data_IF_993641419766
#
_entry.id   IF_993641419766
#
_cell.length_a   1.000
_cell.length_b   1.000
_cell.length_c   1.000
_cell.angle_alpha   90.00
_cell.angle_beta   90.00
_cell.angle_gamma   90.00
#
_symmetry.space_group_name_H-M   'P 1'
#
loop_
_entity.id
_entity.type
_entity.pdbx_description
1 polymer ?
#
# COMPACT_ATOMS: atom_id res chain seq x y z
N UNK A 1 16.51 12.89 4.93
CA UNK A 1 15.17 12.07 4.61
C UNK A 1 15.58 11.52 3.49
N UNK A 2 14.93 10.12 3.19
CA UNK A 2 15.33 9.23 2.78
C UNK A 2 14.46 9.81 1.02
N UNK A 3 15.57 9.83 -0.37
CA UNK A 3 14.84 10.23 -1.34
C UNK A 3 13.94 9.31 -1.72
N UNK A 4 14.00 7.74 -1.41
CA UNK A 4 13.16 6.70 -1.47
C UNK A 4 11.71 7.11 -1.24
N UNK A 5 11.42 7.36 -0.37
CA UNK A 5 10.04 7.51 -0.43
C UNK A 5 9.30 9.14 -0.46
N UNK A 6 8.66 10.18 -1.24
CA UNK A 6 8.59 11.36 -1.26
C UNK A 6 7.46 11.37 -0.94
N UNK A 7 6.84 12.32 -0.07
CA UNK A 7 5.46 13.42 0.73
C UNK A 7 5.50 14.25 -0.34
N UNK A 8 4.32 14.65 -0.71
CA UNK A 8 3.80 15.89 -1.73
C UNK A 8 2.56 16.39 -1.11
N UNK A 9 2.05 17.41 -0.76
CA UNK A 9 0.79 17.98 -0.47
C UNK A 9 0.64 18.95 -1.41
N UNK A 10 -0.82 18.72 -1.73
CA UNK A 10 -0.71 19.19 -3.23
C UNK A 10 -2.53 20.70 -2.48
N UNK A 11 -2.20 21.99 -3.34
CA UNK A 11 -3.60 22.63 -2.85
C UNK A 11 -4.63 22.55 -2.70
N UNK A 12 -5.45 21.09 -3.85
CA UNK A 12 -6.52 20.35 -3.72
C UNK A 12 -6.34 19.55 -2.51
N UNK A 13 -6.18 19.43 -1.51
CA UNK A 13 -6.46 18.72 -0.48
C UNK A 13 -5.70 17.09 -1.03
N UNK A 14 -4.43 16.82 -1.70
CA UNK A 14 -4.76 15.30 -2.45
C UNK A 14 -3.45 15.43 -1.91
N UNK A 15 -2.49 14.69 -0.61
CA UNK A 15 -1.29 13.91 -0.48
C UNK A 15 -0.71 13.10 -1.26
N UNK A 16 0.76 12.81 -1.72
CA UNK A 16 0.63 11.51 -2.62
C UNK A 16 2.23 11.37 -1.65
N UNK A 17 1.58 10.30 -1.75
CA UNK A 17 3.22 9.47 -1.07
C UNK A 17 3.38 8.58 -2.30
N UNK A 18 4.61 8.70 -2.73
CA UNK A 18 5.72 7.88 -4.02
C UNK A 18 6.78 7.24 -3.53
N UNK A 19 6.82 6.23 -3.98
CA UNK A 19 7.97 5.16 -3.87
C UNK A 19 8.71 5.35 -5.08
N UNK A 20 10.28 5.95 -4.73
CA UNK A 20 11.04 6.52 -5.72
C UNK A 20 12.38 5.85 -5.69
N UNK A 21 12.40 4.25 -6.54
CA UNK A 21 13.69 3.66 -6.38
C UNK A 21 13.45 3.12 -7.82
N UNK A 22 13.20 3.72 -8.79
CA UNK A 22 12.57 3.03 -9.92
C UNK A 22 13.83 2.35 -10.92
N UNK A 23 15.35 2.31 -10.80
CA UNK A 23 16.29 1.40 -11.12
C UNK A 23 15.71 0.21 -10.09
N UNK A 24 15.30 0.08 -8.61
CA UNK A 24 15.70 -1.44 -8.67
C UNK A 24 13.76 -2.00 -8.45
N UNK A 25 13.18 -1.74 -9.46
CA UNK A 25 11.67 -1.60 -9.43
C UNK A 25 10.56 -1.49 -8.27
N UNK A 26 11.01 -0.29 -7.17
CA UNK A 26 10.50 0.28 -5.81
C UNK A 26 10.86 -0.99 -4.94
N UNK A 27 12.07 -1.95 -4.85
CA UNK A 27 12.32 -3.37 -4.37
C UNK A 27 12.16 -2.39 -2.68
N UNK A 28 11.95 -2.66 -2.02
CA UNK A 28 11.79 -2.21 -0.52
C UNK A 28 12.81 -2.90 0.54
N UNK A 29 14.18 -2.02 1.22
CA UNK A 29 15.24 -1.81 1.79
C UNK A 29 14.74 -1.17 3.07
N UNK A 30 15.49 -0.83 3.79
CA UNK A 30 15.59 -0.06 5.19
C UNK A 30 15.09 1.20 4.88
N UNK A 31 15.47 1.79 4.11
CA UNK A 31 15.52 3.32 3.28
C UNK A 31 14.10 3.62 2.79
N UNK A 32 13.33 2.50 2.02
CA UNK A 32 12.20 2.50 1.93
C UNK A 32 11.32 2.68 2.92
N UNK A 33 11.29 1.46 3.76
CA UNK A 33 9.98 1.87 4.83
C UNK A 33 10.47 3.18 6.03
N UNK A 34 11.71 3.38 6.11
CA UNK A 34 11.95 4.37 7.03
C UNK A 34 11.74 5.78 6.34
N UNK A 35 11.42 5.88 4.94
CA UNK A 35 10.46 6.59 4.17
C UNK A 35 8.98 6.56 4.15
N UNK A 36 8.68 5.57 4.64
CA UNK A 36 6.87 5.39 4.76
C UNK A 36 6.41 5.82 5.94
N UNK A 37 7.59 5.78 6.62
CA UNK A 37 7.04 6.13 8.12
C UNK A 37 7.40 7.41 8.24
N UNK A 38 8.56 8.17 7.72
CA UNK A 38 8.28 9.37 7.22
C UNK A 38 7.47 10.24 6.85
N UNK A 39 6.74 9.52 5.56
CA UNK A 39 6.01 10.24 4.61
C UNK A 39 4.64 10.04 5.68
N UNK A 40 4.42 8.63 6.04
CA UNK A 40 3.20 8.80 7.01
C UNK A 40 2.77 9.87 7.94
N UNK A 41 4.24 10.21 8.91
CA UNK A 41 4.12 11.38 9.77
C UNK A 41 3.65 12.12 9.32
N UNK A 42 4.50 13.16 8.14
CA UNK A 42 3.86 13.59 7.50
C UNK A 42 2.97 13.90 6.75
N UNK A 43 1.55 13.50 6.34
CA UNK A 43 0.61 13.12 5.90
C UNK A 43 0.09 13.05 7.16
N UNK A 44 0.11 12.55 8.12
CA UNK A 44 -0.89 12.96 9.29
C UNK A 44 -0.84 14.34 10.28
N UNK A 45 0.26 14.75 9.99
CA UNK A 45 0.54 16.43 10.20
C UNK A 45 -0.81 17.13 9.48
N UNK A 46 -0.30 17.00 8.14
CA UNK A 46 -1.08 17.52 7.07
C UNK A 46 -2.60 17.36 7.21
N UNK A 47 -2.87 15.84 7.30
CA UNK A 47 -4.29 15.92 7.58
C UNK A 47 -4.88 16.73 8.77
N UNK A 48 -4.11 16.65 9.90
CA UNK A 48 -4.27 17.36 11.28
C UNK A 48 -4.75 18.59 10.74
N UNK A 49 -3.82 19.51 10.32
CA UNK A 49 -3.82 21.06 9.67
C UNK A 49 -4.85 21.36 8.10
N UNK A 50 -5.64 19.93 8.12
CA UNK A 50 -6.96 20.09 7.47
C UNK A 50 -5.96 20.43 6.10
N UNK A 51 -5.11 20.76 5.44
CA UNK A 51 -4.64 21.02 4.45
C UNK A 51 -4.78 19.48 3.25
N UNK A 52 -4.59 18.22 3.26
CA UNK A 52 -4.65 17.31 3.15
C UNK A 52 -5.60 16.35 3.68
N UNK A 53 -7.03 16.00 2.53
CA UNK A 53 -7.98 14.90 2.85
C UNK A 53 -7.95 13.63 2.07
N UNK A 54 -7.01 13.41 1.28
CA UNK A 54 -7.30 12.25 0.62
C UNK A 54 -5.27 11.87 0.25
N UNK A 55 -5.20 10.48 0.04
CA UNK A 55 -3.91 10.23 0.15
C UNK A 55 -4.06 9.14 -1.50
N UNK A 56 -3.26 9.86 -2.44
CA UNK A 56 -2.75 8.72 -3.49
C UNK A 56 -1.27 8.16 -3.14
N UNK A 57 -1.49 7.07 -3.15
CA UNK A 57 0.02 5.69 -2.76
C UNK A 57 0.34 5.66 -4.20
N UNK A 58 1.55 5.83 -4.73
CA UNK A 58 1.60 5.69 -6.19
C UNK A 58 3.73 5.23 -6.22
N UNK A 59 3.74 5.04 -7.41
CA UNK A 59 5.34 4.68 -7.69
C UNK A 59 5.82 5.42 -9.00
N UNK A 60 7.04 6.01 -9.20
CA UNK A 60 8.10 5.99 -10.28
C UNK A 60 8.53 4.74 -10.99
N UNK A 61 8.33 4.88 -11.92
CA UNK A 61 8.75 4.42 -13.03
C UNK A 61 7.83 3.03 -13.30
N UNK A 62 8.22 1.69 -13.97
CA UNK A 62 7.75 1.09 -14.53
C UNK A 62 6.76 -0.34 -13.48
N UNK A 63 7.07 0.09 -12.35
CA UNK A 63 6.76 -1.19 -11.45
C UNK A 63 6.24 -0.23 -10.26
N UNK A 64 5.07 -0.86 -9.55
CA UNK A 64 4.64 -0.13 -8.04
C UNK A 64 5.52 -0.68 -7.22
N UNK A 65 6.30 -1.99 -6.70
CA UNK A 65 7.07 -2.63 -6.35
C UNK A 65 7.26 -4.25 -6.54
N UNK A 66 8.27 -4.55 -6.46
CA UNK A 66 8.83 -6.00 -6.66
C UNK A 66 8.68 -6.56 -5.14
N UNK A 67 8.63 -5.71 -4.14
CA UNK A 67 8.58 -6.69 -2.89
C UNK A 67 9.91 -6.20 -1.91
N UNK A 68 10.33 -7.20 -1.19
CA UNK A 68 11.56 -7.02 0.07
C UNK A 68 12.89 -7.23 -1.14
N UNK A 69 13.64 -6.06 -0.92
CA UNK A 69 14.71 -6.18 -0.98
C UNK A 69 15.84 -7.89 -0.57
N UNK A 70 16.37 -8.17 -1.16
CA UNK A 70 17.40 -8.88 -0.59
C UNK A 70 18.66 -8.43 0.53
N UNK A 71 18.43 -7.09 0.35
CA UNK A 71 19.87 -6.82 1.57
C UNK A 71 19.01 -6.70 2.72
N UNK A 72 17.52 -6.80 2.87
CA UNK A 72 16.84 -6.58 4.17
C UNK A 72 17.78 -8.42 4.90
N UNK A 73 17.41 -9.35 3.82
CA UNK A 73 17.89 -10.46 4.76
C UNK A 73 18.83 -11.00 5.56
N UNK A 74 19.53 -10.27 4.93
CA UNK A 74 21.30 -10.20 5.66
C UNK A 74 20.95 -9.43 7.02
N UNK A 75 20.54 -7.98 6.93
CA UNK A 75 20.50 -7.32 7.97
C UNK A 75 19.59 -8.00 9.13
N UNK A 76 18.51 -8.76 9.04
CA UNK A 76 17.90 -8.93 10.25
C UNK A 76 18.51 -10.62 10.74
N UNK A 77 19.81 -10.92 10.52
CA UNK A 77 21.03 -11.75 11.10
C UNK A 77 21.70 -10.87 11.75
N UNK A 78 21.95 -9.84 11.42
CA UNK A 78 23.31 -9.05 12.38
C UNK A 78 22.60 -7.69 13.41
N UNK A 79 21.77 -7.59 13.29
CA UNK A 79 20.53 -7.00 13.99
C UNK A 79 21.15 -6.67 15.10
N UNK A 80 20.64 -5.66 16.14
CA UNK A 80 20.85 -5.64 17.57
C UNK A 80 19.34 -5.70 18.24
N UNK A 81 18.28 -5.89 17.39
CA UNK A 81 16.67 -5.51 17.62
C UNK A 81 16.58 -6.88 17.66
N UNK A 82 16.24 -7.34 18.61
CA UNK A 82 14.72 -8.50 18.68
C UNK A 82 14.09 -8.70 17.16
N UNK A 83 14.06 -9.85 16.62
CA UNK A 83 13.16 -10.23 15.39
C UNK A 83 12.01 -9.79 15.74
N UNK A 84 11.11 -9.85 16.60
CA UNK A 84 9.80 -9.07 16.39
C UNK A 84 9.60 -7.38 16.79
N UNK A 85 10.52 -7.23 17.34
CA UNK A 85 10.55 -5.63 17.20
C UNK A 85 10.85 -5.18 15.78
N UNK A 86 11.19 -6.05 14.86
CA UNK A 86 12.19 -4.89 13.27
C UNK A 86 11.12 -5.72 12.42
N UNK A 87 10.23 -6.98 13.06
CA UNK A 87 9.07 -7.13 11.48
C UNK A 87 7.78 -6.31 12.44
N UNK A 88 7.47 -5.76 13.43
CA UNK A 88 6.78 -4.76 13.92
C UNK A 88 6.47 -3.29 13.52
N UNK A 89 8.20 -3.35 13.42
CA UNK A 89 8.61 -1.68 12.42
C UNK A 89 7.82 -1.97 11.12
N UNK A 90 8.35 -2.78 10.29
CA UNK A 90 8.18 -2.96 9.00
C UNK A 90 6.47 -2.93 8.76
N UNK A 91 5.93 -3.71 9.44
CA UNK A 91 4.45 -3.95 9.76
C UNK A 91 3.21 -2.46 10.05
N UNK A 92 4.10 -1.78 10.86
CA UNK A 92 4.16 -0.49 11.19
C UNK A 92 4.04 0.61 9.98
N UNK A 93 4.86 0.38 8.76
CA UNK A 93 5.02 1.59 7.80
C UNK A 93 4.06 1.19 7.04
N UNK A 94 3.25 -0.14 6.93
CA UNK A 94 1.76 -0.31 6.10
C UNK A 94 0.75 -0.10 7.10
N UNK A 95 0.45 0.15 8.20
CA UNK A 95 -0.38 0.18 9.22
C UNK A 95 -0.79 1.54 9.37
N UNK A 96 0.33 2.31 9.52
CA UNK A 96 0.41 3.65 9.59
C UNK A 96 -0.11 4.55 8.12
N UNK A 97 -0.34 3.40 7.10
CA UNK A 97 -1.26 4.26 5.94
C UNK A 97 -2.47 4.00 6.42
N UNK A 98 -3.03 2.85 6.32
CA UNK A 98 -3.94 2.20 6.68
C UNK A 98 -4.84 3.04 8.34
N UNK A 99 -4.29 3.64 9.08
CA UNK A 99 -4.91 4.39 10.04
C UNK A 99 -4.78 5.61 9.77
N UNK A 100 -4.48 6.47 8.56
CA UNK A 100 -4.85 7.35 8.55
C UNK A 100 -6.29 8.08 8.30
N UNK A 101 -6.95 8.78 8.47
CA UNK A 101 -8.30 9.00 8.67
C UNK A 101 -9.09 9.71 7.61
N UNK A 102 -8.34 9.94 6.56
CA UNK A 102 -8.76 10.18 5.19
C UNK A 102 -8.99 8.94 4.57
N UNK A 103 -9.43 8.96 3.21
CA UNK A 103 -9.20 7.97 2.09
C UNK A 103 -7.61 7.68 1.51
N UNK A 104 -7.52 6.60 1.40
CA UNK A 104 -5.87 6.06 0.82
C UNK A 104 -6.48 5.34 -0.37
N UNK A 105 -5.58 5.91 -1.08
CA UNK A 105 -5.72 4.98 -3.19
C UNK A 105 -4.18 4.24 -3.20
N UNK A 106 -4.07 3.53 -3.41
CA UNK A 106 -3.24 3.26 -4.26
C UNK A 106 -2.97 2.91 -6.01
N UNK A 107 -2.27 3.55 -6.34
CA UNK A 107 -2.66 3.29 -8.47
C UNK A 107 -1.39 2.41 -8.70
N UNK A 108 -1.33 1.31 -9.11
CA UNK A 108 -0.63 0.13 -9.14
C UNK A 108 -0.59 0.43 -10.78
N UNK A 109 0.43 0.03 -11.41
CA UNK A 109 1.22 0.01 -12.59
C UNK A 109 2.29 -1.16 -12.83
N UNK A 110 2.43 -1.96 -13.61
CA UNK A 110 3.33 -3.06 -13.90
C UNK A 110 3.38 -4.09 -12.07
N UNK A 111 4.12 -4.41 -12.07
CA UNK A 111 4.51 -5.11 -10.81
C UNK A 111 4.26 -4.99 -9.79
N UNK A 112 3.25 -5.37 -8.69
CA UNK A 112 2.58 -5.17 -7.15
C UNK A 112 3.39 -6.45 -6.94
N UNK A 113 4.40 -6.94 -6.17
CA UNK A 113 4.66 -8.18 -5.33
C UNK A 113 5.19 -8.21 -4.13
N UNK A 114 4.78 -9.33 -3.46
CA UNK A 114 5.44 -9.47 -2.38
C UNK A 114 5.02 -8.28 -1.35
N UNK A 115 5.83 -7.47 -0.36
CA UNK A 115 5.71 -6.52 0.44
C UNK A 115 4.72 -5.75 -0.42
N UNK A 116 4.81 -5.59 -1.73
CA UNK A 116 4.60 -4.39 -2.62
C UNK A 116 3.21 -4.41 -3.06
N UNK A 117 2.51 -5.95 -2.63
CA UNK A 117 1.27 -6.15 -2.79
C UNK A 117 0.75 -6.09 -1.36
N UNK A 118 1.24 -6.15 -0.82
CA UNK A 118 1.42 -6.28 1.21
C UNK A 118 0.93 -4.36 1.76
N UNK A 119 1.57 -3.31 0.99
CA UNK A 119 1.12 -2.12 0.51
C UNK A 119 0.25 -1.80 0.34
N UNK A 120 0.25 -2.27 -1.19
CA UNK A 120 -1.27 -1.92 -1.63
C UNK A 120 -2.80 -1.92 -1.13
N UNK A 121 -2.46 -3.31 -0.18
CA UNK A 121 -3.63 -3.89 0.25
C UNK A 121 -3.92 -2.88 1.68
N UNK A 122 -2.75 -2.41 2.44
CA UNK A 122 -3.24 -1.14 3.33
C UNK A 122 -3.56 -0.21 2.94
N UNK A 123 -3.77 0.15 1.42
CA UNK A 123 -4.49 1.28 0.97
C UNK A 123 -6.55 1.03 0.75
N UNK A 124 -6.77 1.75 1.17
CA UNK A 124 -8.83 1.72 1.22
C UNK A 124 -9.12 0.85 -0.20
N UNK A 125 -8.88 1.64 -1.20
CA UNK A 125 -8.49 1.54 -2.92
C UNK A 125 -7.75 1.06 -3.17
N UNK A 126 -7.52 0.36 -4.44
CA UNK A 126 -6.71 0.44 -5.60
C UNK A 126 -7.01 0.33 -6.98
N UNK A 127 -5.87 1.32 -7.50
CA UNK A 127 -6.84 1.43 -9.14
C UNK A 127 -5.57 0.58 -10.02
N UNK A 128 -5.70 0.28 -10.79
CA UNK A 128 -4.60 -0.92 -11.82
C UNK A 128 -5.15 -0.23 -13.01
N UNK A 129 -3.89 -0.13 -13.48
CA UNK A 129 -3.49 0.05 -14.90
C UNK A 129 -3.59 -1.66 -15.78
N UNK A 130 -3.60 -1.22 -17.11
CA UNK A 130 -4.06 -2.70 -17.63
C UNK A 130 -2.61 -3.73 -17.73
N UNK A 131 -1.60 -3.20 -17.52
CA UNK A 131 -0.26 -3.84 -17.28
C UNK A 131 -0.15 -4.36 -15.59
N UNK A 132 -0.59 -3.94 -15.05
CA UNK A 132 -0.87 -4.62 -13.52
C UNK A 132 -0.46 -6.40 -13.51
N UNK A 133 -0.10 -6.49 -12.52
CA UNK A 133 0.51 -7.95 -11.84
C UNK A 133 0.69 -7.72 -10.47
N UNK A 134 -0.19 -8.59 -9.46
CA UNK A 134 -0.44 -8.81 -8.12
C UNK A 134 -0.23 -9.99 -7.99
N UNK A 135 1.08 -10.44 -7.17
CA UNK A 135 1.17 -11.07 -6.17
C UNK A 135 2.00 -11.30 -5.14
N UNK A 136 1.42 -12.40 -3.65
CA UNK A 136 2.14 -12.87 -2.59
C UNK A 136 3.21 -13.86 -3.08
N UNK A 137 4.51 -13.34 -3.27
CA UNK A 137 5.20 -14.48 -3.56
C UNK A 137 6.02 -15.08 -2.57
N UNK A 138 5.99 -15.36 -1.55
CA UNK A 138 6.49 -15.29 -0.02
C UNK A 138 6.72 -16.52 0.03
N UNK A 139 5.77 -17.52 -0.42
CA UNK A 139 6.02 -18.90 -0.43
C UNK A 139 6.43 -19.57 -1.29
N UNK A 140 6.97 -18.72 -2.46
CA UNK A 140 8.55 -19.51 -3.36
C UNK A 140 9.76 -18.94 -2.56
N UNK A 141 9.61 -18.20 -1.55
CA UNK A 141 11.26 -18.34 -1.01
C UNK A 141 10.91 -18.91 0.51
N UNK A 142 9.84 -19.79 0.72
CA UNK A 142 10.22 -20.09 2.27
C UNK A 142 9.41 -19.30 3.25
N UNK A 143 9.15 -17.91 2.63
CA UNK A 143 8.51 -17.28 4.14
C UNK A 143 7.23 -16.91 4.08
N UNK A 144 5.91 -15.95 5.51
CA UNK A 144 4.96 -15.91 4.81
C UNK A 144 4.77 -14.10 4.92
N UNK A 145 3.61 -14.04 4.22
CA UNK A 145 3.06 -12.25 3.68
C UNK A 145 2.70 -12.17 5.32
N UNK A 146 3.77 -11.57 5.77
CA UNK A 146 3.63 -10.94 7.44
C UNK A 146 3.93 -9.52 7.65
N UNK A 147 3.99 -8.80 6.17
CA UNK A 147 3.54 -7.57 6.68
C UNK A 147 2.02 -6.86 6.21
N UNK A 148 1.14 -7.91 6.67
CA UNK A 148 -0.65 -7.40 7.04
C UNK A 148 -1.29 -8.28 5.66
N UNK A 149 -0.05 -9.15 4.94
CA UNK A 149 -0.89 -9.75 3.57
C UNK A 149 -2.02 -10.97 4.24
N UNK A 150 -1.71 -11.58 5.16
CA UNK A 150 -2.42 -12.56 5.82
C UNK A 150 -3.82 -12.14 6.65
N UNK A 151 -4.00 -11.57 6.89
CA UNK A 151 -5.19 -10.54 7.73
C UNK A 151 -5.54 -9.55 6.44
N UNK A 152 -5.22 -9.06 5.57
CA UNK A 152 -6.01 -8.07 4.59
C UNK A 152 -6.47 -8.88 3.29
N UNK A 153 -5.67 -9.63 2.52
CA UNK A 153 -5.85 -10.56 1.53
C UNK A 153 -7.41 -11.23 1.46
N UNK A 154 -7.59 -12.01 2.72
CA UNK A 154 -8.37 -12.37 2.73
C UNK A 154 -10.38 -11.54 3.07
N UNK A 155 -10.01 -10.33 3.72
CA UNK A 155 -11.37 -9.32 3.47
C UNK A 155 -11.08 -9.04 1.88
N UNK A 156 -10.21 -8.67 1.44
CA UNK A 156 -10.29 -8.54 0.37
C UNK A 156 -10.65 -9.34 -0.98
N UNK A 157 -10.07 -10.39 -1.14
CA UNK A 157 -10.72 -11.36 -2.04
C UNK A 157 -11.53 -12.89 -1.46
N UNK A 158 -12.15 -12.86 -0.27
CA UNK A 158 -12.11 -14.14 0.34
C UNK A 158 -11.24 -15.10 0.26
N UNK A 159 -11.47 -15.82 1.84
CA UNK A 159 -10.43 -17.06 2.08
C UNK A 159 -9.99 -18.02 1.14
N UNK A 160 -10.66 -18.47 0.06
CA UNK A 160 -10.65 -19.58 -1.47
C UNK A 160 -9.04 -19.04 -1.70
N UNK A 161 -9.52 -17.37 -2.44
CA UNK A 161 -8.37 -16.71 -3.16
C UNK A 161 -7.36 -16.57 -2.72
N UNK A 162 -7.55 -15.62 -1.23
CA UNK A 162 -6.22 -15.74 -0.24
C UNK A 162 -5.61 -16.84 -0.33
N UNK A 163 -6.08 -18.22 -0.20
CA UNK A 163 -5.47 -19.29 0.17
C UNK A 163 -4.85 -19.25 -1.17
N UNK A 164 -5.55 -19.72 -2.47
CA UNK A 164 -4.85 -19.70 -3.40
C UNK A 164 -3.59 -19.34 -3.78
N UNK A 165 -3.78 -17.35 -3.63
CA UNK A 165 -2.40 -16.95 -3.95
C UNK A 165 -1.43 -17.03 -2.67
N UNK A 166 -1.71 -17.24 -1.65
CA UNK A 166 -0.86 -17.50 -0.63
C UNK A 166 0.14 -18.40 -0.77
N UNK A 167 -0.85 -19.37 -1.08
CA UNK A 167 0.55 -20.70 -1.54
C UNK A 167 0.70 -21.27 -2.10
N UNK A 168 0.06 -20.73 -3.94
CA UNK A 168 0.58 -21.08 -4.92
C UNK A 168 1.91 -19.80 -5.17
N UNK A 169 1.72 -19.20 -4.75
CA UNK A 169 2.64 -17.45 -5.04
C UNK A 169 2.16 -17.06 -6.56
N UNK A 170 1.26 -17.70 -6.86
CA UNK A 170 0.73 -16.48 -8.20
C UNK A 170 0.48 -15.51 -8.42
N UNK A 171 0.68 -15.27 -9.70
CA UNK A 171 0.85 -13.88 -10.06
C UNK A 171 -1.04 -13.48 -10.39
N UNK A 172 -1.43 -12.50 -10.93
CA UNK A 172 -2.99 -12.38 -11.15
C UNK A 172 -3.16 -10.85 -11.80
N UNK A 173 -3.41 -10.95 -12.69
CA UNK A 173 -3.22 -9.85 -13.89
C UNK A 173 -4.17 -8.75 -13.44
N UNK A 174 -4.76 -7.61 -14.11
CA UNK A 174 -5.13 -6.62 -13.89
C UNK A 174 -6.75 -6.85 -14.19
N UNK A 175 -7.34 -7.69 -14.95
CA UNK A 175 -8.31 -8.32 -15.26
C UNK A 175 -9.01 -9.12 -14.15
N UNK A 176 -8.30 -10.23 -13.63
CA UNK A 176 -8.54 -11.75 -12.89
C UNK A 176 -8.45 -10.13 -11.53
N UNK A 177 -7.97 -9.80 -11.22
CA UNK A 177 -7.79 -8.88 -10.29
C UNK A 177 -8.85 -7.89 -9.79
N UNK A 178 -9.32 -7.33 -10.47
CA UNK A 178 -10.79 -6.77 -10.82
C UNK A 178 -11.74 -7.65 -10.86
N UNK A 179 -11.66 -8.19 -11.45
CA UNK A 179 -12.74 -9.84 -11.19
C UNK A 179 -13.10 -10.54 -9.97
N UNK A 180 -11.72 -10.54 -9.12
CA UNK A 180 -11.95 -10.64 -7.61
C UNK A 180 -12.25 -9.63 -6.86
N UNK A 181 -12.15 -8.23 -6.81
CA UNK A 181 -12.29 -7.34 -6.35
C UNK A 181 -11.10 -6.90 -5.11
N UNK A 182 -10.00 -7.84 -6.34
CA UNK A 182 -8.36 -7.76 -5.49
C UNK A 182 -7.84 -5.91 -6.17
N UNK A 183 -8.56 -5.65 -7.44
CA UNK A 183 -8.27 -3.96 -7.74
C UNK A 183 -9.78 -3.61 -8.08
N UNK A 184 -10.13 -2.30 -7.38
CA UNK A 184 -11.13 -1.71 -7.59
C UNK A 184 -11.72 -1.33 -8.79
N UNK A 185 -10.79 -0.86 -9.64
CA UNK A 185 -10.99 0.01 -10.97
C UNK A 185 -9.63 -0.58 -11.97
N UNK A 186 -9.96 -0.53 -13.09
CA UNK A 186 -8.42 -0.68 -13.97
C UNK A 186 -8.65 0.52 -15.05
N UNK A 187 -7.76 0.89 -14.69
CA UNK A 187 -7.86 2.49 -15.73
C UNK A 187 -6.99 2.35 -16.89
N UNK A 188 -7.06 3.27 -18.04
CA UNK A 188 -6.62 3.49 -19.23
C UNK A 188 -5.48 3.60 -18.60
N UNK A 189 -4.27 3.09 -20.08
CA UNK A 189 -3.01 3.02 -19.58
C UNK A 189 -2.28 4.36 -19.85
N UNK A 190 -2.83 4.45 -21.31
CA UNK A 190 -2.31 6.12 -21.71
C UNK A 190 -2.32 7.22 -20.96
N UNK A 191 -3.55 7.57 -19.98
CA UNK A 191 -4.04 8.65 -18.82
C UNK A 191 -3.63 8.08 -17.25
N UNK A 192 -3.15 6.86 -17.19
CA UNK A 192 -3.17 6.05 -16.16
C UNK A 192 -2.50 6.94 -14.96
N UNK A 193 -1.93 8.15 -14.73
CA UNK A 193 -1.53 9.05 -13.47
C UNK A 193 -2.16 10.10 -13.62
N UNK A 194 -2.64 10.24 -14.34
CA UNK A 194 -3.86 11.56 -14.32
C UNK A 194 -5.29 10.98 -14.09
N UNK A 195 -5.48 10.24 -14.46
CA UNK A 195 -7.09 9.44 -14.45
C UNK A 195 -7.21 9.38 -12.58
N UNK A 196 -5.61 8.21 -12.19
CA UNK A 196 -5.78 8.25 -11.17
C UNK A 196 -5.46 9.47 -10.26
N UNK A 197 -5.00 10.46 -10.22
CA UNK A 197 -5.27 11.54 -9.50
C UNK A 197 -5.90 12.53 -9.71
N UNK A 198 -6.89 12.53 -10.46
CA UNK A 198 -7.92 13.03 -10.55
C UNK A 198 -9.36 12.41 -9.84
N UNK A 199 -8.80 10.90 -9.77
CA UNK A 199 -10.00 10.25 -9.16
C UNK A 199 -9.86 10.34 -7.18
N UNK A 200 -8.38 10.34 -6.59
CA UNK A 200 -8.32 11.60 -5.43
C UNK A 200 -8.26 12.48 -5.16
N UNK A 201 -8.43 13.17 -5.85
CA UNK A 201 -9.10 14.69 -6.06
C UNK A 201 -10.68 14.64 -5.61
N UNK A 202 -11.00 14.14 -6.83
CA UNK A 202 -12.70 13.84 -6.41
C UNK A 202 -12.78 13.48 -5.01
N UNK A 203 -12.66 12.22 -4.44
CA UNK A 203 -12.63 12.13 -2.95
C UNK A 203 -12.04 13.37 -1.79
N UNK A 204 -10.80 14.09 -2.18
CA UNK A 204 -10.45 14.83 -1.23
C UNK A 204 -11.36 16.13 -1.40
N UNK A 205 -12.49 16.68 -2.47
CA UNK A 205 -13.28 17.29 -2.46
C UNK A 205 -14.23 17.00 -2.14
N UNK A 206 -14.43 15.52 -1.31
CA UNK A 206 -15.86 15.51 -0.51
C UNK A 206 -16.20 15.25 0.64
N UNK A 207 -17.22 15.07 1.21
CA UNK A 207 -17.41 15.04 2.70
C UNK A 207 -16.51 14.68 3.37
N UNK A 208 -15.52 14.41 3.89
CA UNK A 208 -14.28 14.37 4.16
C UNK A 208 -14.51 13.48 6.07
N UNK A 209 -15.12 14.28 6.64
CA UNK A 209 -15.70 13.14 7.72
C UNK A 209 -16.86 12.16 7.46
N UNK A 210 -17.73 12.24 6.88
CA UNK A 210 -18.31 10.91 6.29
C UNK A 210 -17.17 9.93 5.41
N UNK A 211 -16.48 9.77 4.68
CA UNK A 211 -15.40 9.54 4.35
C UNK A 211 -14.61 8.70 4.80
N UNK A 212 -14.14 9.77 5.87
CA UNK A 212 -13.02 8.95 7.13
C UNK A 212 -13.64 8.08 8.21
N UNK A 213 -15.18 7.96 8.31
CA UNK A 213 -15.71 6.87 8.92
C UNK A 213 -16.14 5.84 8.16
N UNK A 214 -15.65 5.35 7.05
CA UNK A 214 -15.66 4.41 6.53
C UNK A 214 -14.86 3.44 7.31
N UNK A 215 -15.18 1.65 7.31
CA UNK A 215 -15.02 1.43 8.10
C UNK A 215 -13.75 0.31 8.08
N UNK A 216 -12.15 0.35 8.62
CA UNK A 216 -11.17 -0.11 8.32
C UNK A 216 -10.95 -1.55 8.71
N UNK A 217 -10.02 -1.94 7.96
CA UNK A 217 -10.09 -3.35 7.99
C UNK A 217 -9.11 -4.09 9.53
N UNK A 218 -8.72 -2.68 10.00
CA UNK A 218 -7.92 -2.84 11.44
C UNK A 218 -8.82 -3.95 12.69
N UNK A 219 -8.88 -4.45 13.37
CA UNK A 219 -8.96 -5.30 14.48
C UNK A 219 -9.71 -4.22 16.00
N UNK A 220 -8.79 -2.77 15.62
CA UNK A 220 -9.04 -1.85 16.17
C UNK A 220 -10.18 -0.49 16.05
N UNK A 221 -10.98 -1.55 14.90
CA UNK A 221 -12.20 -0.31 14.57
C UNK A 221 -13.60 -1.18 14.93
N UNK A 222 -13.14 -3.12 15.10
CA UNK A 222 -14.18 -3.54 15.62
C UNK A 222 -14.81 -3.32 16.95
N UNK A 223 -13.74 -2.62 18.02
CA UNK A 223 -14.57 -2.34 19.49
C UNK A 223 -14.93 -1.02 19.65
N UNK A 224 -15.00 -0.07 17.99
CA UNK A 224 -15.49 1.31 18.22
C UNK A 224 -17.20 1.25 18.02
N UNK A 225 -17.97 0.45 17.60
CA UNK A 225 -18.87 0.03 17.06
C UNK A 225 -20.25 -0.27 18.05
N UNK A 226 -19.84 -0.07 19.66
CA UNK A 226 -20.42 -1.06 20.52
C UNK A 226 -20.62 -0.21 21.79
N UNK A 227 -21.05 1.25 21.45
CA UNK A 227 -21.48 2.24 22.68
C UNK A 227 -22.15 3.41 22.24
#
# INVERSE_FOLDING_TARGET
>A
MSDRVVFEAAEDGVGTVTLNRPDKLNAMDQGVFDGLHEATDRAREAIEAGTVRAILVRAEGRAFSSGLDISLFGQQASGDKPADDWIAYLQQAFTGLEDLRVPVVAAIRGVAFGAGCQLALAAHMRLAAPDAELALLEAKWALVPDLGGLTRLPRVVGLGRAADMSMTARRVDAETALAWGLVDRVLPAEDFEATSRAFVAELAAGPTVAIGAVPRSSPAAEDASVH
#
